data_IF_325331419456
#
_entry.id   IF_325331419456
#
_cell.length_a   1.000
_cell.length_b   1.000
_cell.length_c   1.000
_cell.angle_alpha   90.00
_cell.angle_beta   90.00
_cell.angle_gamma   90.00
#
_symmetry.space_group_name_H-M   'P 1'
#
loop_
_entity.id
_entity.type
_entity.pdbx_description
1 polymer ?
#
# COMPACT_ATOMS: atom_id res chain seq x y z
N UNK A 1 11.55 1.32 10.12
CA UNK A 1 11.33 1.71 8.86
C UNK A 1 9.75 1.75 8.53
N UNK A 2 9.37 2.11 7.46
CA UNK A 2 8.01 2.72 7.42
C UNK A 2 7.46 1.99 6.08
N UNK A 3 5.88 2.28 5.56
CA UNK A 3 5.82 1.92 4.24
C UNK A 3 5.65 3.12 3.80
N UNK A 4 6.07 3.69 2.88
CA UNK A 4 5.54 5.18 1.93
C UNK A 4 4.50 4.77 0.54
N UNK A 5 3.85 5.63 0.08
CA UNK A 5 3.39 5.54 -1.01
C UNK A 5 3.73 6.44 -2.67
N UNK A 6 5.59 6.89 -2.22
CA UNK A 6 6.23 6.92 -3.39
C UNK A 6 7.41 7.46 -2.51
N UNK A 7 8.85 7.36 -3.33
CA UNK A 7 9.64 7.38 -2.91
C UNK A 7 10.65 8.19 -4.06
N UNK A 8 11.57 9.66 -3.31
CA UNK A 8 12.05 10.08 -4.74
C UNK A 8 13.14 9.38 -5.22
N UNK A 9 13.68 9.05 -4.46
CA UNK A 9 14.92 8.03 -5.14
C UNK A 9 14.64 6.89 -5.90
N UNK A 10 12.81 6.29 -5.29
CA UNK A 10 12.93 5.25 -6.90
C UNK A 10 11.98 6.01 -7.83
N UNK A 11 13.21 5.73 -9.15
CA UNK A 11 12.51 5.95 -10.08
C UNK A 11 11.26 5.10 -10.63
N UNK A 12 9.87 5.16 -10.78
CA UNK A 12 8.68 4.88 -11.68
C UNK A 12 8.19 3.76 -10.31
N UNK A 13 9.13 3.51 -9.88
CA UNK A 13 8.44 2.53 -8.51
C UNK A 13 7.57 3.22 -7.25
N UNK A 14 6.43 2.83 -7.08
CA UNK A 14 5.03 3.64 -5.99
C UNK A 14 4.70 2.49 -5.13
N UNK A 15 3.80 2.42 -4.12
CA UNK A 15 2.90 1.28 -4.06
C UNK A 15 1.88 1.33 -4.94
N UNK A 16 0.96 0.06 -4.96
CA UNK A 16 -0.05 -0.26 -5.61
C UNK A 16 -0.89 -1.51 -5.16
N UNK A 17 -1.77 -1.45 -5.84
CA UNK A 17 -3.10 -2.08 -5.70
C UNK A 17 -3.62 -2.60 -6.68
N UNK A 18 -2.81 -4.20 -6.99
CA UNK A 18 -2.87 -4.58 -7.80
C UNK A 18 -4.29 -5.93 -7.84
N UNK A 19 -4.85 -5.69 -9.09
CA UNK A 19 -6.78 -6.66 -9.14
C UNK A 19 -5.73 -7.88 -9.83
N UNK A 20 -6.61 -9.25 -9.56
CA UNK A 20 -6.85 -10.31 -10.05
C UNK A 20 -6.23 -10.26 -11.84
N UNK A 21 -7.12 -8.55 -12.55
CA UNK A 21 -6.87 -8.83 -14.01
C UNK A 21 -6.58 -7.25 -13.96
N UNK A 22 -5.86 -6.78 -15.21
CA UNK A 22 -5.62 -5.73 -15.67
C UNK A 22 -6.50 -4.80 -16.02
N UNK A 23 -7.77 -5.26 -15.77
CA UNK A 23 -9.40 -4.46 -16.29
C UNK A 23 -9.51 -3.68 -14.95
N UNK A 24 -8.88 -3.53 -13.91
CA UNK A 24 -9.57 -3.08 -12.89
C UNK A 24 -8.35 -2.52 -12.38
N UNK A 25 -8.52 -1.20 -12.26
CA UNK A 25 -7.29 -0.52 -11.45
C UNK A 25 -7.50 0.34 -9.93
N UNK A 26 -7.33 0.32 -8.95
CA UNK A 26 -6.99 0.82 -7.76
C UNK A 26 -6.57 1.74 -7.40
N UNK A 27 -7.20 2.91 -6.94
CA UNK A 27 -6.36 4.07 -6.06
C UNK A 27 -5.70 3.58 -4.43
N UNK A 28 -5.01 3.57 -4.50
CA UNK A 28 -4.21 3.62 -3.18
C UNK A 28 -3.71 4.60 -2.51
N UNK A 29 -3.83 4.87 -0.89
CA UNK A 29 -3.43 5.95 -0.16
C UNK A 29 -3.15 5.20 1.16
N UNK A 30 -2.07 6.14 1.88
CA UNK A 30 -1.63 5.79 2.91
C UNK A 30 -2.56 6.86 4.15
N UNK A 31 -3.81 6.15 4.52
CA UNK A 31 -4.34 7.01 5.78
C UNK A 31 -3.97 7.34 6.93
N UNK A 32 -3.41 6.92 7.23
CA UNK A 32 -2.73 6.98 8.71
C UNK A 32 -1.48 5.93 8.67
N UNK A 33 -0.54 6.97 9.73
CA UNK A 33 0.88 5.87 10.46
C UNK A 33 1.00 6.31 11.52
N UNK A 34 1.46 5.61 12.63
CA UNK A 34 1.83 5.65 13.84
C UNK A 34 3.45 6.74 13.04
N UNK A 35 3.41 7.14 14.47
CA UNK A 35 4.94 8.30 14.45
C UNK A 35 5.94 7.74 14.64
N UNK A 36 6.03 6.33 14.45
CA UNK A 36 7.49 5.74 14.80
C UNK A 36 8.39 4.92 13.38
N UNK A 37 9.66 4.42 13.96
CA UNK A 37 10.01 3.69 13.02
C UNK A 37 10.64 2.38 13.37
N UNK A 38 9.73 2.61 14.30
CA UNK A 38 10.30 1.08 15.12
C UNK A 38 8.48 0.16 15.08
N UNK A 39 8.28 -0.31 13.83
CA UNK A 39 7.34 -0.98 13.62
C UNK A 39 6.16 -0.78 13.61
N UNK A 40 5.87 0.75 12.99
CA UNK A 40 4.46 0.96 12.81
C UNK A 40 3.26 0.56 12.32
N UNK A 41 2.00 0.96 13.06
CA UNK A 41 0.97 0.58 12.60
C UNK A 41 0.66 1.59 11.29
N UNK A 42 -0.04 1.04 10.69
CA UNK A 42 -0.28 1.65 8.96
C UNK A 42 -1.72 1.28 8.85
N UNK A 43 -2.16 2.54 8.50
CA UNK A 43 -3.61 1.95 7.92
C UNK A 43 -3.69 2.69 6.42
N UNK A 44 -3.54 1.75 5.48
CA UNK A 44 -4.35 1.51 3.99
C UNK A 44 -5.30 1.72 3.25
N UNK A 45 -5.80 2.63 2.74
CA UNK A 45 -7.38 2.70 1.77
C UNK A 45 -7.00 1.95 0.03
N UNK A 46 -7.72 1.25 -0.36
CA UNK A 46 -7.56 0.33 -2.10
C UNK A 46 -8.82 0.63 -2.04
N UNK A 47 -9.08 1.78 -3.20
CA UNK A 47 -10.60 2.29 -3.92
C UNK A 47 -10.49 1.39 -5.12
N UNK A 48 -11.46 0.29 -5.67
CA UNK A 48 -11.51 0.65 -7.48
C UNK A 48 -12.39 1.53 -7.82
N UNK A 49 -11.30 2.02 -9.00
CA UNK A 49 -11.96 3.15 -10.06
C UNK A 49 -13.26 2.72 -10.36
N UNK A 50 -13.47 1.17 -10.94
CA UNK A 50 -15.21 0.67 -11.20
C UNK A 50 -15.75 -0.65 -10.05
N UNK A 51 -17.04 -0.28 -10.73
CA UNK A 51 -18.07 -1.03 -9.56
C UNK A 51 -18.14 -2.32 -10.63
N UNK A 52 -17.68 -3.68 -9.95
CA UNK A 52 -18.49 -4.96 -10.20
C UNK A 52 -19.26 -5.44 -9.52
N UNK A 53 -19.70 -6.36 -9.96
CA UNK A 53 -21.08 -6.87 -9.14
C UNK A 53 -20.44 -8.18 -7.99
N UNK A 54 -19.30 -8.47 -9.14
CA UNK A 54 -18.70 -9.95 -7.99
C UNK A 54 -17.47 -9.85 -8.21
N UNK A 55 -16.51 -9.87 -6.97
CA UNK A 55 -14.95 -9.93 -7.25
C UNK A 55 -14.79 -11.14 -6.20
N UNK A 56 -14.11 -11.97 -6.67
CA UNK A 56 -13.13 -13.18 -6.36
C UNK A 56 -11.93 -12.92 -6.74
N UNK A 57 -10.97 -12.99 -6.32
CA UNK A 57 -9.78 -13.43 -6.76
C UNK A 57 -8.47 -12.98 -5.94
N UNK A 58 -7.38 -13.18 -6.41
CA UNK A 58 -5.88 -13.11 -5.61
C UNK A 58 -5.69 -11.23 -5.82
N UNK A 59 -5.65 -10.85 -5.08
CA UNK A 59 -5.02 -9.01 -4.73
C UNK A 59 -3.57 -9.16 -4.55
N UNK A 60 -3.12 -8.68 -5.43
CA UNK A 60 -1.58 -7.70 -5.04
C UNK A 60 -1.25 -6.54 -4.47
N UNK A 61 -0.90 -6.59 -3.63
CA UNK A 61 -0.37 -5.46 -2.58
C UNK A 61 1.13 -5.44 -2.60
N UNK A 62 0.97 -4.28 -3.18
CA UNK A 62 2.82 -4.05 -3.56
C UNK A 62 3.12 -2.93 -2.69
N UNK A 63 4.04 -2.94 -1.77
CA UNK A 63 4.06 -1.46 -0.78
C UNK A 63 5.95 -1.24 -1.25
N UNK A 64 6.28 0.03 -1.34
CA UNK A 64 7.76 0.49 -1.11
C UNK A 64 7.82 0.22 0.40
N UNK A 65 9.11 -0.22 0.98
CA UNK A 65 9.65 -0.17 2.32
C UNK A 65 10.51 1.12 2.39
N UNK A 66 10.35 1.78 3.11
CA UNK A 66 11.57 2.34 3.17
C UNK A 66 12.20 2.76 5.00
N UNK A 67 13.69 2.31 4.92
CA UNK A 67 14.56 2.23 6.07
C UNK A 67 15.16 3.22 6.88
N UNK A 68 14.53 3.67 7.65
CA UNK A 68 15.21 4.80 8.42
C UNK A 68 16.57 3.84 9.51
N UNK A 69 17.87 4.81 9.26
CA UNK A 69 19.17 4.11 9.89
C UNK A 69 18.88 4.27 11.67
N UNK A 70 19.14 3.36 12.15
CA UNK A 70 19.02 2.21 13.47
C UNK A 70 18.78 4.44 14.82
N UNK A 71 19.51 5.28 14.64
CA UNK A 71 19.81 6.34 15.16
C UNK A 71 18.51 7.74 14.92
N UNK A 72 18.12 7.15 13.46
CA UNK A 72 17.32 8.32 13.26
C UNK A 72 15.73 8.43 13.72
N UNK A 73 16.19 9.47 14.32
CA UNK A 73 14.52 10.27 15.02
C UNK A 73 13.20 10.05 13.72
N UNK A 74 11.90 9.72 14.08
CA UNK A 74 11.23 10.13 13.72
C UNK A 74 10.93 11.94 12.87
N UNK A 75 10.68 11.60 11.54
CA UNK A 75 10.38 12.66 10.87
C UNK A 75 9.28 12.59 9.81
N UNK A 76 8.38 13.43 10.07
CA UNK A 76 7.50 13.54 8.53
C UNK A 76 7.50 14.55 7.39
N UNK A 77 7.55 13.94 6.06
CA UNK A 77 7.37 12.97 5.83
C UNK A 77 8.65 12.24 5.71
N UNK A 78 8.18 10.52 6.29
CA UNK A 78 9.18 9.72 6.46
C UNK A 78 10.14 9.37 5.10
N UNK A 79 9.73 9.83 4.17
CA UNK A 79 10.64 9.28 2.54
C UNK A 79 11.89 11.09 2.94
N UNK A 80 11.72 11.36 3.92
CA UNK A 80 13.59 12.75 3.50
C UNK A 80 14.09 12.54 4.45
N UNK A 81 14.05 10.85 5.43
CA UNK A 81 14.69 10.77 6.21
C UNK A 81 15.46 9.37 6.05
N UNK A 82 14.30 8.49 5.09
CA UNK A 82 14.43 6.91 4.97
C UNK A 82 15.18 6.38 3.57
N UNK A 83 15.85 5.32 3.81
CA UNK A 83 15.98 4.79 2.36
C UNK A 83 15.30 3.86 2.00
N UNK A 84 14.73 4.20 0.73
CA UNK A 84 14.07 3.10 0.04
C UNK A 84 14.62 1.58 -0.41
N UNK A 85 13.64 0.87 -0.24
CA UNK A 85 14.26 -0.68 -1.04
C UNK A 85 13.04 -0.90 -2.09
N UNK A 86 13.24 -1.82 -2.66
CA UNK A 86 12.67 -2.56 -3.37
C UNK A 86 10.72 -2.96 -3.02
N UNK A 87 9.81 -2.45 -3.78
CA UNK A 87 8.40 -2.88 -3.61
C UNK A 87 8.23 -4.25 -3.24
N UNK A 88 7.93 -4.39 -1.81
CA UNK A 88 7.43 -5.92 -1.48
C UNK A 88 5.72 -6.47 -2.09
N UNK A 89 5.99 -7.56 -2.54
CA UNK A 89 4.46 -8.05 -2.71
C UNK A 89 3.80 -8.72 -1.18
N UNK A 90 2.36 -8.31 -1.43
CA UNK A 90 1.87 -9.37 -0.25
C UNK A 90 0.50 -9.69 -1.02
N UNK A 91 0.00 -10.74 -0.67
CA UNK A 91 -1.10 -11.54 -1.66
C UNK A 91 -2.21 -11.39 -0.86
N UNK A 92 -3.46 -10.71 -1.11
CA UNK A 92 -4.35 -10.35 -0.09
C UNK A 92 -5.96 -10.93 -0.96
N UNK A 93 -6.23 -12.11 -0.24
CA UNK A 93 -7.62 -12.63 -0.65
C UNK A 93 -8.46 -12.12 -0.25
N UNK A 94 -9.64 -11.38 -0.90
CA UNK A 94 -10.86 -10.06 -0.67
C UNK A 94 -11.90 -11.15 -1.63
N UNK A 95 -12.77 -11.14 -0.98
CA UNK A 95 -14.17 -11.97 -1.57
C UNK A 95 -15.46 -11.08 -1.42
N UNK A 96 -16.16 -10.67 -2.51
CA UNK A 96 -17.40 -9.81 -2.30
C UNK A 96 -18.44 -10.18 -2.79
N UNK A 97 -18.93 -10.48 -2.38
CA UNK A 97 -20.53 -11.09 -2.76
C UNK A 97 -21.51 -9.84 -2.88
N UNK A 98 -22.11 -9.72 -3.48
CA UNK A 98 -23.25 -8.55 -3.60
C UNK A 98 -25.17 -10.19 -2.84
N UNK A 99 -25.32 -9.75 -1.75
CA UNK A 99 -26.44 -10.50 -1.65
C UNK A 99 -27.77 -9.01 -1.98
N UNK A 100 -27.97 -10.54 -2.89
CA UNK A 100 -29.43 -9.49 -3.16
C UNK A 100 -30.50 -9.55 -2.19
N UNK A 101 -31.26 -8.64 -2.23
CA UNK A 101 -32.18 -8.33 -1.13
C UNK A 101 -33.43 -9.36 -0.98
N UNK A 102 -33.77 -9.96 0.23
CA UNK A 102 -34.99 -10.87 0.57
C UNK A 102 -36.26 -10.14 -0.36
#
# INVERSE_FOLDING_TARGET
>A
GSFVLKHPALRGAQSQFLGPTSAVSYLISLVWSEQTFNSPAQLWKASSTHSFKDYQGAHTLELVPCLASADQDYAYPPEDVCNPLDPTRFQVSISVAQTSPP
#
